data_IF_189446481159
#
_entry.id   IF_189446481159
#
_cell.length_a   1.000
_cell.length_b   1.000
_cell.length_c   1.000
_cell.angle_alpha   90.00
_cell.angle_beta   90.00
_cell.angle_gamma   90.00
#
_symmetry.space_group_name_H-M   'P 1'
#
loop_
_entity.id
_entity.type
_entity.pdbx_description
1 polymer ?
#
# COMPACT_ATOMS: atom_id res chain seq x y z
N UNK A 1 50.51 19.02 -26.63
CA UNK A 1 49.70 20.20 -26.01
C UNK A 1 48.61 20.69 -26.53
N UNK A 2 48.60 20.62 -27.68
CA UNK A 2 46.97 21.53 -28.43
C UNK A 2 45.74 20.42 -28.02
N UNK A 3 46.07 18.72 -28.42
CA UNK A 3 44.96 18.22 -28.18
C UNK A 3 44.35 17.69 -26.24
N UNK A 4 45.51 18.41 -25.61
CA UNK A 4 45.08 17.77 -24.00
C UNK A 4 44.20 19.37 -23.60
N UNK A 5 44.69 20.79 -24.45
CA UNK A 5 43.88 22.01 -24.24
C UNK A 5 42.32 21.83 -24.84
N UNK A 6 42.36 20.93 -25.92
CA UNK A 6 41.03 20.45 -27.00
C UNK A 6 40.00 19.72 -25.85
N UNK A 7 40.56 19.04 -25.56
CA UNK A 7 40.00 17.45 -24.32
C UNK A 7 39.36 18.26 -23.11
N UNK A 8 40.23 19.13 -22.45
CA UNK A 8 40.19 19.83 -21.58
C UNK A 8 38.55 20.81 -22.05
N UNK A 9 39.24 22.00 -23.04
CA UNK A 9 37.69 22.77 -23.23
C UNK A 9 36.70 21.71 -23.63
N UNK A 10 36.36 20.55 -23.92
CA UNK A 10 35.20 20.10 -24.00
C UNK A 10 35.25 19.29 -22.68
N UNK A 11 35.89 18.78 -21.86
CA UNK A 11 35.14 18.52 -20.50
C UNK A 11 34.62 19.56 -20.21
N UNK A 12 34.85 21.03 -19.95
CA UNK A 12 34.47 22.26 -19.14
C UNK A 12 33.05 22.70 -19.92
N UNK A 13 32.78 22.76 -20.99
CA UNK A 13 32.05 22.75 -22.04
C UNK A 13 30.72 21.86 -21.80
N UNK A 14 31.57 20.75 -21.36
CA UNK A 14 29.55 19.75 -21.16
C UNK A 14 29.40 20.04 -19.41
N UNK A 15 30.53 20.60 -18.93
CA UNK A 15 30.38 20.82 -17.40
C UNK A 15 29.44 21.74 -17.33
N UNK A 16 29.61 22.99 -18.04
CA UNK A 16 28.71 24.21 -17.88
C UNK A 16 27.43 23.99 -18.45
N UNK A 17 27.33 22.94 -19.55
CA UNK A 17 26.24 22.76 -19.80
C UNK A 17 25.24 21.81 -19.20
N UNK A 18 25.78 21.29 -18.69
CA UNK A 18 25.07 20.34 -17.42
C UNK A 18 24.49 20.52 -15.72
N UNK A 19 25.33 21.62 -15.67
CA UNK A 19 24.93 22.92 -14.75
C UNK A 19 23.89 24.06 -14.95
N UNK A 20 24.18 24.24 -16.25
CA UNK A 20 22.99 25.03 -16.77
C UNK A 20 21.56 24.45 -16.90
N UNK A 21 21.62 23.29 -17.21
CA UNK A 21 20.31 22.19 -17.19
C UNK A 21 19.75 21.67 -15.82
N UNK A 22 20.53 21.58 -14.71
CA UNK A 22 20.26 21.43 -13.34
C UNK A 22 19.88 22.78 -12.76
N UNK A 23 20.38 24.11 -13.06
CA UNK A 23 19.79 25.08 -13.08
C UNK A 23 17.99 25.44 -13.45
N UNK A 24 18.19 25.44 -14.59
CA UNK A 24 16.72 25.15 -15.14
C UNK A 24 15.30 24.75 -14.87
N UNK A 25 15.95 23.12 -14.62
CA UNK A 25 15.13 22.02 -13.91
C UNK A 25 14.71 23.04 -12.39
N UNK A 26 16.01 23.21 -11.61
CA UNK A 26 15.45 23.37 -10.34
C UNK A 26 14.65 24.99 -10.22
N UNK A 27 14.63 25.53 -11.14
CA UNK A 27 13.45 26.89 -11.21
C UNK A 27 12.48 26.28 -12.01
N UNK A 28 12.33 25.32 -12.66
CA UNK A 28 11.18 24.65 -12.94
C UNK A 28 10.33 24.04 -11.89
N UNK A 29 10.80 23.10 -11.24
CA UNK A 29 10.79 22.21 -10.33
C UNK A 29 10.59 22.77 -8.72
N UNK A 30 11.40 23.95 -8.49
CA UNK A 30 11.14 24.29 -6.83
C UNK A 30 12.23 23.44 -6.37
N UNK A 31 13.03 22.30 -7.11
CA UNK A 31 13.60 21.32 -5.99
C UNK A 31 15.36 22.02 -6.41
N UNK A 32 16.15 21.88 -5.76
CA UNK A 32 17.60 21.86 -5.80
C UNK A 32 18.29 20.16 -6.15
N UNK A 33 18.88 19.83 -7.26
CA UNK A 33 19.60 19.13 -7.45
C UNK A 33 20.58 18.66 -6.56
N UNK A 34 21.18 19.41 -6.02
CA UNK A 34 22.55 19.37 -5.04
C UNK A 34 22.03 18.80 -3.75
N UNK A 35 20.73 19.27 -3.43
CA UNK A 35 20.20 18.66 -2.35
C UNK A 35 19.80 17.13 -2.43
N UNK A 36 19.11 17.03 -3.92
CA UNK A 36 18.61 15.64 -3.78
C UNK A 36 19.43 14.89 -4.03
N UNK A 37 21.04 14.97 -4.46
CA UNK A 37 21.82 14.15 -4.50
C UNK A 37 22.36 13.72 -2.89
N UNK A 38 21.93 14.05 -1.76
CA UNK A 38 21.83 13.70 -0.56
C UNK A 38 21.32 12.75 -0.60
N UNK A 39 19.88 12.26 -1.10
CA UNK A 39 19.43 11.14 -0.90
C UNK A 39 20.37 9.93 -1.08
N UNK A 40 21.02 9.88 -2.08
CA UNK A 40 21.83 9.00 -2.59
C UNK A 40 23.01 8.77 -1.46
N UNK A 41 23.60 9.67 -1.40
CA UNK A 41 24.56 9.52 0.00
C UNK A 41 24.26 8.90 0.91
N UNK A 42 22.96 9.13 1.33
CA UNK A 42 22.34 8.80 2.53
C UNK A 42 21.92 7.41 2.28
N UNK A 43 21.08 6.84 1.41
CA UNK A 43 21.11 5.17 0.84
C UNK A 43 22.21 4.84 0.82
N UNK A 44 23.45 5.31 0.64
CA UNK A 44 24.66 4.84 0.49
C UNK A 44 24.98 3.70 1.75
N UNK A 45 25.13 5.24 2.31
CA UNK A 45 25.58 4.71 4.16
C UNK A 45 24.87 3.95 4.84
N UNK A 46 22.87 3.81 4.54
CA UNK A 46 22.52 2.59 4.98
C UNK A 46 22.72 0.98 4.21
N UNK A 47 23.35 0.78 3.05
CA UNK A 47 23.94 0.01 2.65
C UNK A 47 25.46 -0.72 2.98
N UNK A 48 26.07 0.19 3.14
CA UNK A 48 27.21 0.37 3.64
C UNK A 48 27.51 -0.27 5.07
N UNK A 49 26.58 0.45 5.81
CA UNK A 49 26.78 -0.14 7.27
C UNK A 49 25.29 -1.81 7.37
N UNK A 50 25.15 -2.52 6.11
CA UNK A 50 24.48 -3.48 6.10
C UNK A 50 23.11 -3.31 6.87
N UNK A 51 22.20 -2.22 6.72
CA UNK A 51 21.12 -2.12 7.55
C UNK A 51 19.98 -2.18 6.72
N UNK A 52 20.24 -2.13 5.22
CA UNK A 52 19.83 -2.37 3.96
C UNK A 52 20.23 -3.15 2.97
N UNK A 53 19.75 -4.54 2.29
CA UNK A 53 20.89 -4.55 0.94
C UNK A 53 20.83 -3.67 -0.23
N UNK A 54 19.38 -3.10 -0.08
CA UNK A 54 19.77 -1.63 -1.48
C UNK A 54 18.46 -1.19 -1.57
N UNK A 55 18.10 0.07 -2.17
CA UNK A 55 16.95 0.43 -2.20
C UNK A 55 16.54 1.34 -3.58
N UNK A 56 15.44 1.44 -3.87
CA UNK A 56 15.11 2.32 -5.30
C UNK A 56 14.74 3.66 -4.43
N UNK A 57 14.93 4.95 -4.66
CA UNK A 57 14.16 6.05 -4.43
C UNK A 57 13.92 7.02 -5.60
N UNK A 58 12.90 7.67 -5.28
CA UNK A 58 11.72 8.31 -6.46
C UNK A 58 11.40 9.71 -5.70
N UNK A 59 11.87 10.72 -6.41
CA UNK A 59 11.24 12.13 -6.16
C UNK A 59 10.65 12.62 -7.25
N UNK A 60 9.40 12.77 -6.99
CA UNK A 60 8.46 13.44 -8.42
C UNK A 60 7.73 14.89 -8.00
N UNK A 61 7.46 16.10 -8.24
CA UNK A 61 7.06 17.04 -8.21
C UNK A 61 6.61 17.92 -9.58
N UNK A 62 4.97 18.19 -9.24
CA UNK A 62 4.32 18.88 -10.11
C UNK A 62 4.65 17.80 -12.04
N UNK A 63 4.02 16.33 -11.23
CA UNK A 63 4.01 15.46 -12.02
C UNK A 63 5.26 15.05 -13.04
N UNK A 64 6.62 15.86 -12.15
CA UNK A 64 7.86 15.50 -12.83
C UNK A 64 8.76 14.82 -12.17
N UNK A 65 9.58 13.68 -12.48
CA UNK A 65 10.41 12.86 -11.54
C UNK A 65 11.81 13.73 -11.72
N UNK A 66 12.08 14.04 -10.29
CA UNK A 66 13.44 14.89 -10.46
C UNK A 66 14.66 14.52 -9.64
N UNK A 67 14.33 13.11 -9.21
CA UNK A 67 15.32 12.45 -8.87
C UNK A 67 14.93 10.81 -8.99
N UNK A 68 16.13 10.05 -9.57
CA UNK A 68 15.75 8.33 -9.35
C UNK A 68 17.21 8.19 -8.31
N UNK A 69 17.26 7.46 -7.55
CA UNK A 69 18.26 6.75 -6.81
C UNK A 69 18.67 5.09 -7.36
N UNK A 70 19.57 4.63 -7.25
CA UNK A 70 19.48 3.22 -7.09
C UNK A 70 20.50 2.69 -6.67
N UNK A 71 20.88 1.92 -5.37
CA UNK A 71 21.66 1.36 -4.40
C UNK A 71 22.07 0.39 -3.69
N UNK A 72 23.05 -0.55 -4.12
CA UNK A 72 22.75 -1.64 -3.15
C UNK A 72 22.73 -2.91 -4.02
N UNK A 73 22.10 -4.30 -3.49
CA UNK A 73 21.14 -5.12 -3.97
C UNK A 73 20.49 -5.48 -3.52
N UNK A 74 19.59 -6.51 -4.28
CA UNK A 74 18.43 -7.12 -4.12
C UNK A 74 18.30 -7.82 -2.65
N UNK A 75 19.28 -8.76 -2.42
CA UNK A 75 19.41 -9.14 -1.18
C UNK A 75 20.61 -8.66 -0.55
N UNK A 76 20.69 -9.07 0.99
CA UNK A 76 22.05 -9.41 1.72
C UNK A 76 23.21 -10.05 0.90
N UNK A 77 22.41 -11.43 0.75
CA UNK A 77 23.43 -12.65 0.24
C UNK A 77 23.29 -12.68 -1.56
N UNK A 78 22.43 -11.55 -1.59
CA UNK A 78 22.46 -12.08 -3.19
C UNK A 78 23.69 -11.59 -4.39
N UNK A 79 23.75 -11.75 -5.31
CA UNK A 79 24.97 -11.08 -6.37
C UNK A 79 23.38 -10.19 -7.50
N UNK A 80 22.91 -10.55 -7.25
CA UNK A 80 21.93 -9.29 -7.98
C UNK A 80 21.99 -7.96 -7.80
N UNK A 81 22.12 -6.97 -8.70
CA UNK A 81 22.46 -5.53 -8.28
C UNK A 81 21.26 -5.30 -7.92
N UNK A 82 20.33 -3.73 -7.64
CA UNK A 82 19.74 -3.32 -7.35
C UNK A 82 19.09 -2.54 -8.87
N UNK A 83 17.98 -2.56 -9.41
CA UNK A 83 17.79 -1.56 -10.62
C UNK A 83 16.72 -0.64 -10.51
N UNK A 84 16.24 0.11 -11.78
CA UNK A 84 14.91 0.47 -11.67
C UNK A 84 13.86 0.02 -11.32
N UNK A 85 13.92 -0.88 -11.98
CA UNK A 85 13.12 -1.72 -12.99
C UNK A 85 12.94 -3.23 -11.65
N UNK A 86 13.53 -2.99 -10.33
CA UNK A 86 13.54 -4.30 -9.46
C UNK A 86 11.97 -3.72 -9.16
N UNK A 87 11.05 -5.33 -8.85
CA UNK A 87 10.18 -5.65 -8.33
C UNK A 87 9.93 -5.67 -6.56
N UNK A 88 8.97 -4.59 -6.23
CA UNK A 88 8.41 -4.84 -4.75
C UNK A 88 7.31 -4.90 -4.09
N UNK A 89 7.73 -5.72 -3.46
CA UNK A 89 6.05 -5.74 -2.39
C UNK A 89 5.46 -4.48 -1.93
N UNK A 90 4.74 -4.28 -2.05
CA UNK A 90 4.56 -2.49 -1.43
C UNK A 90 3.31 -2.65 -0.27
N UNK A 91 3.22 -3.93 0.01
CA UNK A 91 2.48 -4.24 1.15
C UNK A 91 0.83 -2.99 1.55
N UNK A 92 1.27 -2.21 2.52
CA UNK A 92 0.27 -0.84 2.92
C UNK A 92 0.08 0.19 1.94
N UNK A 93 0.68 -0.03 0.98
CA UNK A 93 0.86 1.24 -0.25
C UNK A 93 -0.16 0.57 -1.13
N UNK A 94 -0.32 -0.56 -0.81
CA UNK A 94 -1.76 -0.87 -1.97
C UNK A 94 -3.02 -0.34 -1.44
N UNK A 95 -3.16 0.10 -0.45
CA UNK A 95 -4.22 0.00 0.40
C UNK A 95 -4.92 1.59 -0.30
N UNK A 96 -4.58 2.64 -0.82
CA UNK A 96 -4.59 3.43 -1.51
C UNK A 96 -5.25 3.55 -3.25
N UNK A 97 -4.31 2.15 -3.68
CA UNK A 97 -4.69 1.69 -4.82
C UNK A 97 -6.40 0.98 -4.72
N UNK A 98 -6.45 -0.40 -4.01
CA UNK A 98 -7.90 -0.68 -3.45
C UNK A 98 -9.32 0.39 -3.42
N UNK A 99 -8.32 1.85 -2.32
CA UNK A 99 -9.57 2.35 -2.23
C UNK A 99 -10.08 3.28 -3.44
N UNK A 100 -9.02 3.73 -3.94
CA UNK A 100 -8.97 4.23 -5.79
C UNK A 100 -10.20 3.36 -6.77
N UNK A 101 -10.17 1.95 -6.12
CA UNK A 101 -10.48 0.98 -7.34
C UNK A 101 -12.04 0.85 -6.88
N UNK A 102 -12.24 1.25 -5.25
CA UNK A 102 -14.00 0.97 -4.97
C UNK A 102 -14.36 2.73 -5.10
N UNK A 103 -13.49 3.64 -5.07
CA UNK A 103 -14.13 4.82 -5.19
C UNK A 103 -14.50 4.99 -6.83
N UNK A 104 -13.94 4.56 -7.82
CA UNK A 104 -14.35 4.23 -9.18
C UNK A 104 -15.84 3.39 -9.53
N UNK A 105 -15.64 2.86 -8.62
CA UNK A 105 -17.21 2.19 -8.40
C UNK A 105 -18.27 2.83 -7.79
N UNK A 106 -18.06 3.75 -6.92
CA UNK A 106 -18.49 5.05 -6.35
C UNK A 106 -19.30 5.48 -7.06
N UNK A 107 -18.29 6.26 -7.88
CA UNK A 107 -18.59 7.08 -9.02
C UNK A 107 -19.44 7.07 -10.24
N UNK A 108 -19.13 5.72 -10.43
CA UNK A 108 -20.26 5.09 -11.45
C UNK A 108 -21.48 4.61 -10.90
N UNK A 109 -21.77 4.86 -10.12
CA UNK A 109 -23.20 4.41 -9.39
C UNK A 109 -23.23 2.95 -8.99
N UNK A 110 -22.20 2.25 -9.02
CA UNK A 110 -22.54 0.90 -8.31
C UNK A 110 -22.82 0.20 -7.11
N UNK A 111 -22.27 1.53 -6.37
CA UNK A 111 -22.46 1.20 -4.82
C UNK A 111 -22.21 2.83 -4.37
N UNK A 112 -22.56 3.10 -2.92
CA UNK A 112 -22.85 4.01 -2.35
C UNK A 112 -22.00 4.06 -1.12
N UNK A 113 -21.05 5.01 -0.62
CA UNK A 113 -20.66 4.66 0.80
C UNK A 113 -21.36 4.32 2.34
N UNK A 114 -22.71 4.65 2.05
CA UNK A 114 -23.20 3.94 3.11
C UNK A 114 -24.23 2.54 3.31
N UNK A 115 -23.84 2.13 1.80
CA UNK A 115 -24.22 0.62 2.03
C UNK A 115 -23.65 -0.60 2.76
N UNK A 116 -24.35 -0.96 3.09
CA UNK A 116 -23.85 -2.24 4.02
C UNK A 116 -23.18 -3.16 2.79
N UNK A 117 -21.89 -3.47 3.74
CA UNK A 117 -21.15 -4.32 2.57
C UNK A 117 -21.80 -5.72 2.67
N UNK A 118 -22.44 -6.18 3.29
CA UNK A 118 -23.54 -7.56 3.60
C UNK A 118 -24.41 -8.06 1.75
N UNK A 119 -24.60 -6.31 1.43
CA UNK A 119 -25.23 -6.34 0.15
C UNK A 119 -24.43 -7.46 -1.18
N UNK A 120 -23.05 -7.83 -0.67
CA UNK A 120 -22.09 -8.31 -1.82
C UNK A 120 -21.26 -8.59 -1.30
N UNK A 121 -21.23 -8.69 0.74
CA UNK A 121 -20.50 -10.12 1.00
C UNK A 121 -21.15 -10.31 1.73
N UNK A 122 -21.91 -10.89 1.27
CA UNK A 122 -23.19 -11.78 2.67
C UNK A 122 -22.55 -12.52 4.13
N UNK A 123 -21.53 -13.22 3.73
CA UNK A 123 -20.71 -13.67 4.62
C UNK A 123 -20.42 -12.98 6.48
N UNK A 124 -20.11 -11.30 5.63
CA UNK A 124 -20.60 -10.10 6.92
C UNK A 124 -21.62 -9.51 7.14
N UNK A 125 -22.65 -10.37 7.09
CA UNK A 125 -24.09 -10.32 7.02
C UNK A 125 -23.94 -10.10 8.92
N UNK A 126 -24.94 -9.53 9.50
CA UNK A 126 -25.27 -10.17 11.09
C UNK A 126 -23.97 -9.98 12.45
N UNK A 127 -22.83 -9.16 12.12
CA UNK A 127 -21.98 -9.24 12.46
C UNK A 127 -22.09 -9.26 14.51
N UNK A 128 -21.53 -10.24 15.12
CA UNK A 128 -21.18 -10.21 16.69
C UNK A 128 -20.11 -8.70 16.98
N UNK A 129 -20.48 -7.92 18.11
CA UNK A 129 -19.19 -7.29 18.56
C UNK A 129 -18.36 -7.68 19.41
N UNK A 130 -17.38 -8.04 20.09
CA UNK A 130 -16.97 -8.65 21.55
C UNK A 130 -17.44 -7.52 22.64
N UNK A 131 -17.60 -8.01 24.18
CA UNK A 131 -17.63 -6.87 24.94
C UNK A 131 -16.88 -6.28 25.81
N UNK A 132 -15.71 -7.11 25.10
CA UNK A 132 -14.55 -6.53 25.59
C UNK A 132 -13.43 -7.38 24.83
N UNK A 133 -12.70 -5.76 23.96
CA UNK A 133 -11.70 -6.47 22.96
C UNK A 133 -10.56 -7.04 23.40
N UNK A 134 -10.12 -7.12 24.29
CA UNK A 134 -9.32 -7.82 25.52
C UNK A 134 -9.89 -8.98 26.02
N UNK A 135 -11.25 -9.29 25.90
CA UNK A 135 -11.56 -10.26 26.70
C UNK A 135 -12.02 -11.82 25.54
N UNK A 136 -12.37 -12.74 26.23
CA UNK A 136 -12.96 -14.31 25.61
C UNK A 136 -13.83 -13.80 24.17
N UNK A 137 -13.60 -14.30 22.92
CA UNK A 137 -13.99 -13.98 21.70
C UNK A 137 -15.21 -14.73 22.12
N UNK A 138 -15.87 -15.64 22.49
CA UNK A 138 -17.14 -15.91 22.46
C UNK A 138 -18.17 -15.07 23.44
N UNK A 139 -17.61 -14.24 24.04
CA UNK A 139 -18.45 -13.19 24.79
C UNK A 139 -18.50 -11.96 23.79
N UNK A 140 -19.71 -12.01 23.02
CA UNK A 140 -20.32 -11.20 22.63
C UNK A 140 -21.84 -10.70 22.28
N UNK A 141 -22.08 -9.71 22.13
CA UNK A 141 -23.43 -8.76 21.50
C UNK A 141 -23.55 -9.23 20.28
N UNK A 142 -24.94 -8.98 19.17
CA UNK A 142 -25.02 -9.02 17.97
C UNK A 142 -24.49 -6.97 17.82
N UNK A 143 -23.71 -6.72 17.01
CA UNK A 143 -23.65 -5.31 16.17
C UNK A 143 -24.83 -4.70 16.25
N UNK A 144 -24.83 -3.32 16.83
CA UNK A 144 -25.66 -2.41 16.67
C UNK A 144 -26.50 -1.82 15.06
N UNK A 145 -25.32 -2.42 14.46
CA UNK A 145 -24.93 -1.72 12.66
C UNK A 145 -24.37 -2.86 12.24
N UNK A 146 -24.50 -2.50 10.77
CA UNK A 146 -23.80 -3.55 9.56
C UNK A 146 -22.31 -2.40 9.23
N UNK A 147 -21.67 -3.34 8.51
CA UNK A 147 -20.37 -2.68 8.33
C UNK A 147 -20.76 -2.06 6.75
N UNK A 148 -20.07 -0.44 6.88
CA UNK A 148 -20.70 -0.12 5.52
C UNK A 148 -19.77 -0.19 4.54
N UNK A 149 -19.32 0.41 3.24
CA UNK A 149 -18.34 0.52 2.63
C UNK A 149 -17.12 1.68 2.85
N UNK A 150 -17.99 3.19 4.26
CA UNK A 150 -17.41 3.84 4.63
C UNK A 150 -16.34 3.61 5.84
N UNK A 151 -16.70 2.57 6.46
CA UNK A 151 -16.44 2.11 7.30
C UNK A 151 -15.21 1.03 7.31
N UNK A 152 -15.14 0.51 5.80
CA UNK A 152 -13.93 -0.12 5.17
C UNK A 152 -12.91 0.67 4.46
N UNK A 153 -13.44 1.77 4.15
CA UNK A 153 -12.65 3.03 3.69
C UNK A 153 -11.48 3.54 4.77
N UNK A 154 -12.38 3.86 5.78
CA UNK A 154 -12.07 4.49 7.08
C UNK A 154 -11.47 3.99 8.09
N UNK A 155 -11.23 2.33 8.09
CA UNK A 155 -10.66 1.76 9.17
C UNK A 155 -11.90 1.93 10.29
N UNK A 156 -12.57 2.03 10.53
CA UNK A 156 -14.29 2.02 11.02
C UNK A 156 -14.62 0.85 11.46
N UNK A 157 -14.59 -0.08 10.74
CA UNK A 157 -15.38 -1.43 10.71
C UNK A 157 -15.61 -2.69 11.54
N UNK A 158 -14.64 -2.16 12.63
CA UNK A 158 -14.43 -2.83 13.72
C UNK A 158 -13.60 -4.31 13.85
N UNK A 159 -13.15 -4.47 12.33
CA UNK A 159 -12.29 -5.56 11.91
C UNK A 159 -10.69 -5.27 12.45
N UNK A 160 -9.99 -6.28 12.52
CA UNK A 160 -8.44 -6.12 13.06
C UNK A 160 -7.65 -6.88 12.42
N UNK A 161 -6.13 -6.26 13.08
CA UNK A 161 -4.96 -7.22 12.46
C UNK A 161 -4.42 -7.66 14.05
N UNK A 162 -3.56 -8.75 13.72
CA UNK A 162 -3.48 -9.53 15.23
C UNK A 162 -2.60 -8.84 16.16
N UNK A 163 -2.12 -7.33 15.23
CA UNK A 163 -1.04 -6.69 16.25
C UNK A 163 -2.11 -5.24 16.46
N UNK A 164 -3.14 -5.40 16.03
CA UNK A 164 -3.73 -4.22 16.57
C UNK A 164 -5.31 -4.33 17.23
N UNK A 165 -5.15 -5.55 18.86
CA UNK A 165 -6.34 -5.97 18.84
C UNK A 165 -5.50 -7.01 20.22
N UNK A 166 -6.58 -7.02 21.04
CA UNK A 166 -6.43 -8.00 22.35
C UNK A 166 -5.94 -9.87 22.25
N UNK A 167 -4.91 -10.26 22.45
CA UNK A 167 -4.22 -11.98 22.41
C UNK A 167 -5.39 -12.65 21.85
N UNK A 168 -6.51 -12.63 22.60
CA UNK A 168 -7.81 -13.40 22.33
C UNK A 168 -7.88 -13.65 20.69
N UNK A 169 -8.36 -12.34 20.32
CA UNK A 169 -8.36 -12.00 18.78
C UNK A 169 -7.72 -12.10 17.73
N UNK A 170 -6.70 -11.36 18.07
CA UNK A 170 -5.80 -11.72 17.41
C UNK A 170 -4.79 -13.34 16.96
N UNK A 171 -5.14 -14.23 18.21
CA UNK A 171 -4.97 -15.56 18.00
C UNK A 171 -6.08 -16.26 16.76
N UNK A 172 -7.06 -15.69 17.23
CA UNK A 172 -8.30 -16.17 16.45
C UNK A 172 -8.23 -15.69 14.92
N UNK A 173 -7.80 -14.10 14.43
CA UNK A 173 -7.68 -14.13 13.27
C UNK A 173 -5.90 -15.02 12.54
N UNK A 174 -5.48 -15.36 13.42
CA UNK A 174 -4.43 -16.26 12.96
C UNK A 174 -4.51 -17.29 12.40
N UNK A 175 -5.35 -18.56 13.50
CA UNK A 175 -5.80 -19.88 13.11
C UNK A 175 -6.94 -19.94 12.04
N UNK A 176 -7.87 -19.10 11.67
CA UNK A 176 -8.18 -18.65 10.95
C UNK A 176 -7.43 -18.27 9.39
N UNK A 177 -6.35 -18.43 9.35
CA UNK A 177 -5.68 -17.53 8.37
C UNK A 177 -6.15 -16.48 7.63
N UNK A 178 -6.46 -15.99 8.37
CA UNK A 178 -6.97 -14.48 7.87
C UNK A 178 -5.58 -13.14 7.19
N UNK A 179 -4.61 -13.73 8.13
CA UNK A 179 -3.13 -12.77 8.28
C UNK A 179 -2.63 -13.28 7.08
N UNK A 180 -1.56 -13.12 6.76
CA UNK A 180 -0.54 -13.34 5.96
C UNK A 180 -0.49 -12.41 4.50
N UNK A 181 0.48 -12.75 3.82
CA UNK A 181 1.40 -12.63 2.89
C UNK A 181 0.58 -12.91 1.92
N UNK A 182 0.52 -14.44 1.68
CA UNK A 182 0.19 -15.44 0.84
C UNK A 182 -0.89 -16.46 1.53
N UNK A 183 -2.26 -15.68 1.65
CA UNK A 183 -2.87 -17.01 2.21
C UNK A 183 -3.40 -17.83 0.84
N UNK A 184 -3.42 -19.13 0.97
CA UNK A 184 -4.01 -19.88 -0.24
C UNK A 184 -5.45 -20.20 0.05
N UNK A 185 -5.83 -19.47 0.68
CA UNK A 185 -7.36 -19.35 0.75
C UNK A 185 -8.36 -18.93 -0.08
N UNK A 186 -9.30 -19.39 -1.06
CA UNK A 186 -10.02 -19.12 -1.92
C UNK A 186 -10.67 -17.88 -1.33
N UNK A 187 -10.85 -16.65 -2.31
CA UNK A 187 -11.73 -15.72 -1.46
C UNK A 187 -12.47 -15.75 -0.92
N UNK A 188 -14.10 -16.52 -1.13
CA UNK A 188 -15.49 -17.09 -0.92
C UNK A 188 -15.00 -17.87 0.72
N UNK A 189 -14.33 -18.59 0.71
CA UNK A 189 -13.41 -19.63 1.89
C UNK A 189 -12.72 -18.49 3.07
N UNK A 190 -12.46 -17.01 2.79
CA UNK A 190 -11.71 -15.82 3.26
C UNK A 190 -12.75 -15.49 4.12
N UNK A 191 -13.94 -14.85 3.06
CA UNK A 191 -14.86 -14.06 3.68
C UNK A 191 -15.47 -15.16 4.29
N UNK A 192 -15.64 -16.17 4.56
CA UNK A 192 -16.64 -16.81 5.35
C UNK A 192 -16.02 -17.22 7.08
N UNK A 193 -14.42 -17.37 6.82
CA UNK A 193 -13.85 -17.53 7.91
C UNK A 193 -13.94 -16.07 8.93
N UNK A 194 -13.70 -14.97 8.08
CA UNK A 194 -13.76 -13.62 8.60
C UNK A 194 -15.07 -13.16 8.77
N UNK A 195 -16.01 -13.81 8.43
CA UNK A 195 -17.33 -13.12 8.80
C UNK A 195 -17.62 -14.10 10.21
N UNK A 196 -17.19 -15.56 10.55
CA UNK A 196 -17.48 -16.00 11.45
C UNK A 196 -16.28 -15.65 12.88
N UNK A 197 -15.72 -15.16 12.89
CA UNK A 197 -14.96 -13.70 14.09
C UNK A 197 -16.00 -12.55 14.12
N UNK A 198 -15.81 -12.39 15.15
CA UNK A 198 -16.37 -11.09 16.33
C UNK A 198 -15.52 -9.98 15.58
N UNK A 199 -16.46 -8.73 15.62
CA UNK A 199 -15.66 -7.32 15.88
C UNK A 199 -14.84 -6.91 17.12
N UNK A 200 -13.76 -6.49 17.04
CA UNK A 200 -13.26 -5.71 18.16
C UNK A 200 -14.12 -4.41 18.92
N UNK A 201 -14.73 -4.04 18.22
CA UNK A 201 -15.75 -2.66 18.21
C UNK A 201 -17.37 -2.83 17.22
N UNK A 202 -17.98 -1.92 17.52
CA UNK A 202 -19.16 -1.89 16.32
C UNK A 202 -19.14 -0.52 15.33
N UNK A 203 -19.17 -1.11 13.82
CA UNK A 203 -18.74 -0.71 13.09
C UNK A 203 -19.28 1.20 13.26
N UNK A 204 -18.42 2.22 12.74
CA UNK A 204 -18.36 3.36 12.71
C UNK A 204 -18.60 4.01 14.43
N UNK A 205 -17.90 3.55 14.91
CA UNK A 205 -17.80 3.82 16.63
C UNK A 205 -15.88 3.84 16.85
N UNK A 206 -15.05 3.37 16.33
CA UNK A 206 -13.71 3.37 16.77
C UNK A 206 -13.03 3.55 15.26
N UNK A 207 -11.69 3.84 15.27
CA UNK A 207 -10.70 3.61 13.90
C UNK A 207 -9.80 2.57 14.95
N UNK A 208 -9.47 1.43 13.90
CA UNK A 208 -9.01 0.37 13.95
C UNK A 208 -7.99 0.13 12.46
N UNK A 209 -7.33 0.12 12.02
CA UNK A 209 -6.18 -0.24 11.56
C UNK A 209 -6.35 -2.05 11.28
N UNK A 210 -7.04 -2.20 10.24
CA UNK A 210 -7.29 -4.16 10.08
C UNK A 210 -6.69 -3.78 8.51
N UNK A 211 -7.65 -5.73 8.55
CA UNK A 211 -7.78 -5.71 7.20
C UNK A 211 -9.30 -5.45 6.79
N UNK A 212 -9.27 -4.44 6.63
CA UNK A 212 -10.52 -3.59 6.18
C UNK A 212 -10.63 -3.14 4.32
N UNK A 213 -9.12 -3.17 3.97
CA UNK A 213 -8.85 -2.91 2.59
C UNK A 213 -8.92 -4.36 2.08
N UNK A 214 -8.91 -5.12 2.71
CA UNK A 214 -8.73 -6.74 1.70
C UNK A 214 -9.81 -6.90 1.62
N UNK A 215 -10.99 -6.39 2.43
CA UNK A 215 -12.20 -6.98 2.00
C UNK A 215 -12.53 -5.69 1.26
N UNK A 216 -12.33 -4.73 1.21
CA UNK A 216 -12.57 -3.73 0.20
C UNK A 216 -12.10 -4.77 -1.40
N UNK A 217 -10.72 -5.06 -1.30
CA UNK A 217 -10.79 -6.14 -2.34
C UNK A 217 -11.46 -6.72 -3.05
N UNK A 218 -11.85 -7.30 -2.20
CA UNK A 218 -12.98 -8.60 -2.41
C UNK A 218 -14.27 -8.24 -2.93
N UNK A 219 -14.79 -6.55 -2.30
CA UNK A 219 -15.89 -6.03 -2.23
C UNK A 219 -16.12 -5.32 -4.00
N UNK A 220 -14.76 -5.04 -4.46
CA UNK A 220 -14.45 -4.71 -5.67
C UNK A 220 -14.75 -5.83 -6.66
N UNK A 221 -14.13 -6.68 -6.70
CA UNK A 221 -14.34 -8.07 -7.60
C UNK A 221 -15.88 -8.02 -7.45
N UNK A 222 -16.34 -8.31 -6.39
CA UNK A 222 -17.92 -8.78 -6.59
C UNK A 222 -18.27 -7.85 -7.20
N UNK A 223 -18.83 -6.54 -6.74
CA UNK A 223 -19.16 -5.55 -7.27
C UNK A 223 -18.87 -5.68 -8.97
N UNK A 224 -18.08 -5.81 -9.38
CA UNK A 224 -17.70 -5.62 -10.75
C UNK A 224 -18.03 -7.21 -11.65
N UNK A 225 -17.75 -7.64 -10.78
CA UNK A 225 -17.98 -9.22 -11.82
C UNK A 225 -16.57 -9.63 -12.34
N UNK A 226 -15.46 -8.96 -12.05
CA UNK A 226 -14.29 -9.12 -12.12
C UNK A 226 -13.51 -9.81 -10.91
N UNK A 227 -12.26 -10.56 -11.25
CA UNK A 227 -11.38 -10.65 -10.69
C UNK A 227 -10.09 -9.33 -10.11
N UNK A 228 -9.99 -8.75 -8.85
CA UNK A 228 -9.03 -7.97 -8.25
C UNK A 228 -8.16 -7.56 -9.13
N UNK A 229 -6.91 -8.85 -9.85
CA UNK A 229 -5.93 -8.29 -10.38
C UNK A 229 -6.83 -7.81 -11.88
N UNK A 230 -7.58 -8.66 -12.03
CA UNK A 230 -7.65 -8.12 -13.51
C UNK A 230 -8.68 -6.77 -13.53
N UNK A 231 -9.39 -6.03 -12.56
CA UNK A 231 -9.64 -4.86 -12.27
C UNK A 231 -8.96 -3.91 -12.40
N UNK A 232 -7.66 -4.11 -11.11
CA UNK A 232 -6.53 -3.13 -11.18
C UNK A 232 -5.79 -2.73 -12.12
N UNK A 233 -5.39 -4.06 -13.22
CA UNK A 233 -4.49 -4.26 -14.29
C UNK A 233 -5.32 -3.25 -15.18
N UNK A 234 -6.82 -3.50 -15.68
CA UNK A 234 -7.51 -3.06 -16.65
C UNK A 234 -7.88 -1.51 -16.56
N UNK A 235 -8.15 -1.01 -15.38
CA UNK A 235 -8.79 0.21 -14.88
C UNK A 235 -7.71 0.91 -14.45
N UNK A 236 -6.62 0.60 -14.40
CA UNK A 236 -5.81 1.67 -13.10
C UNK A 236 -4.30 1.54 -13.55
N UNK A 237 -3.74 0.28 -14.07
CA UNK A 237 -2.32 0.04 -14.24
C UNK A 237 -1.75 0.23 -16.19
N UNK A 238 -3.15 -0.35 -16.66
CA UNK A 238 -2.70 -0.17 -17.91
C UNK A 238 -3.35 0.81 -18.87
N UNK A 239 -4.40 2.44 -18.00
CA UNK A 239 -4.77 3.38 -19.11
C UNK A 239 -3.59 4.22 -18.24
#
# INVERSE_FOLDING_TARGET
MRLVRALLALALLSLAAAAGLAKDEAKRTGMDPARLARIDAMIQGYVDAKQIPGAVTLVARRGEIVHVGVQGKRAFDGAEPMTRDTLFRIYSMTKPITSVATLMLYEEGKLRLTDPVSKWIPELAQPRVLRDPNGPIDATDPSPAEITVRDLLTHCSGLVYSFTTGPALGKAYQDAGILGSSTELAPDEWAKRLGALPLAHAPGTRWNYSVSTDVLGLLVARVSGMPLADFLRTRIFEP
#
